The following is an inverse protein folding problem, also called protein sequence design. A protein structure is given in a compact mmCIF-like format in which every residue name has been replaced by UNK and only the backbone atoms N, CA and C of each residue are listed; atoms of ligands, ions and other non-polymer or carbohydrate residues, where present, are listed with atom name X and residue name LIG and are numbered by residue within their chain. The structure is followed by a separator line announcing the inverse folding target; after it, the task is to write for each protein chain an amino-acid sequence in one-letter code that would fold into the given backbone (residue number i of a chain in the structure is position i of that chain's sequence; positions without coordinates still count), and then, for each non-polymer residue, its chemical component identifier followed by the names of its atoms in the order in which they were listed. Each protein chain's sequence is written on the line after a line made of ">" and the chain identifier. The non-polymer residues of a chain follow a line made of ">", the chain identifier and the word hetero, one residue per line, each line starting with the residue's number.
data_IF_978923490895
#
_entry.id   IF_978923490895
#
_cell.length_a   1.000
_cell.length_b   1.000
_cell.length_c   1.000
_cell.angle_alpha   90.00
_cell.angle_beta   90.00
_cell.angle_gamma   90.00
#
_symmetry.space_group_name_H-M   'P 1'
#
loop_
_entity.id
_entity.type
_entity.pdbx_description
1 polymer ?
#
# COMPACT_ATOMS: atom_id res chain seq x y z
N UNK A 1 -9.64 -21.04 9.96
CA UNK A 1 -9.24 -19.47 10.32
C UNK A 1 -9.57 -18.20 9.82
N UNK A 2 -9.80 -17.55 10.72
CA UNK A 2 -11.05 -16.26 10.56
C UNK A 2 -9.83 -15.03 9.99
N UNK A 3 -9.94 -14.35 9.04
CA UNK A 3 -9.53 -13.24 8.78
C UNK A 3 -10.31 -12.38 8.95
N UNK A 4 -9.77 -11.15 9.99
CA UNK A 4 -10.59 -9.97 10.17
C UNK A 4 -10.11 -8.73 9.22
N UNK A 5 -11.45 -8.35 7.93
CA UNK A 5 -10.89 -7.77 7.51
C UNK A 5 -10.92 -6.43 8.20
N UNK A 6 -10.54 -5.49 8.46
CA UNK A 6 -10.12 -4.00 8.70
C UNK A 6 -11.31 -3.14 7.52
N UNK A 7 -12.58 -3.18 7.94
CA UNK A 7 -13.37 -2.60 7.53
C UNK A 7 -13.55 -1.42 8.04
N UNK A 8 -12.50 0.02 7.09
CA UNK A 8 -12.34 1.25 7.72
C UNK A 8 -13.86 1.84 7.76
N UNK A 9 -14.95 2.31 8.29
CA UNK A 9 -16.05 2.82 8.71
C UNK A 9 -15.68 4.62 8.19
N UNK A 10 -16.61 5.13 7.29
CA UNK A 10 -16.90 6.20 6.71
C UNK A 10 -17.12 7.51 7.32
N UNK A 11 -17.41 7.02 8.93
CA UNK A 11 -18.13 8.04 9.77
C UNK A 11 -17.52 8.44 10.76
N UNK A 12 -16.64 9.18 10.88
CA UNK A 12 -16.22 9.93 11.63
C UNK A 12 -15.72 11.21 11.33
N UNK A 13 -17.59 12.21 11.03
CA UNK A 13 -17.43 13.14 11.76
C UNK A 13 -18.19 13.21 12.82
N UNK A 14 -17.79 13.92 13.89
CA UNK A 14 -18.38 14.12 14.97
C UNK A 14 -19.81 15.05 14.97
N UNK A 15 -21.02 14.14 15.24
CA UNK A 15 -22.27 14.36 15.39
C UNK A 15 -22.38 15.85 16.40
N UNK A 16 -22.54 17.16 15.65
CA UNK A 16 -23.33 18.03 16.50
C UNK A 16 -23.85 17.83 17.46
N UNK A 17 -23.74 17.89 18.39
CA UNK A 17 -25.06 17.22 19.81
C UNK A 17 -26.21 18.23 19.40
N UNK A 18 -27.55 17.69 19.35
CA UNK A 18 -28.49 18.89 19.25
C UNK A 18 -28.71 19.49 20.76
N UNK A 19 -28.35 20.68 20.87
CA UNK A 19 -29.04 21.60 22.24
C UNK A 19 -30.14 21.66 22.50
N UNK A 20 -30.37 21.04 23.48
CA UNK A 20 -32.35 21.10 24.23
C UNK A 20 -32.18 22.18 24.82
N UNK A 21 -33.39 23.31 24.12
CA UNK A 21 -33.95 24.48 24.82
C UNK A 21 -34.46 24.54 25.88
N UNK A 22 -34.11 25.06 26.87
CA UNK A 22 -35.18 25.74 27.94
C UNK A 22 -34.73 25.09 29.60
N UNK A 23 -34.77 25.92 30.95
CA UNK A 23 -35.49 27.06 31.07
C UNK A 23 -34.45 27.89 32.33
N UNK A 24 -34.24 29.27 31.66
CA UNK A 24 -33.39 30.17 32.95
C UNK A 24 -33.03 29.94 34.10
N UNK A 25 -32.07 30.08 35.15
CA UNK A 25 -31.92 29.73 36.46
C UNK A 25 -30.52 30.86 36.32
N UNK A 26 -30.99 32.14 37.16
CA UNK A 26 -30.19 32.62 37.92
C UNK A 26 -28.47 33.40 36.94
N UNK A 27 -28.90 35.08 37.06
CA UNK A 27 -27.69 35.77 36.72
C UNK A 27 -26.56 35.45 38.22
N UNK A 28 -25.52 34.56 37.52
CA UNK A 28 -24.05 34.91 38.41
C UNK A 28 -23.08 34.03 37.58
N UNK A 29 -23.06 33.78 35.94
CA UNK A 29 -22.00 33.10 35.59
C UNK A 29 -20.86 34.17 35.30
N UNK A 30 -19.88 32.87 36.37
CA UNK A 30 -18.38 33.72 36.57
C UNK A 30 -17.91 33.78 35.29
N UNK A 31 -17.69 35.11 34.10
CA UNK A 31 -17.03 35.88 33.10
C UNK A 31 -16.19 35.48 32.91
N UNK A 32 -15.71 33.56 33.17
CA UNK A 32 -14.22 33.01 32.70
C UNK A 32 -14.02 33.05 30.89
N UNK A 33 -13.53 34.40 30.30
CA UNK A 33 -12.97 34.17 29.41
C UNK A 33 -11.80 33.61 29.36
N UNK A 34 -12.05 31.47 29.16
CA UNK A 34 -10.78 31.76 28.76
C UNK A 34 -9.63 32.42 27.46
N UNK A 35 -8.92 32.07 28.41
CA UNK A 35 -7.39 32.65 27.40
C UNK A 35 -7.35 31.84 26.74
N UNK A 36 -7.79 32.30 24.92
CA UNK A 36 -7.17 31.51 24.25
C UNK A 36 -5.55 32.01 24.27
N UNK A 37 -4.63 31.02 25.40
CA UNK A 37 -3.10 31.17 24.75
C UNK A 37 -3.28 31.42 23.48
N UNK A 38 -3.16 32.32 22.50
CA UNK A 38 -2.38 32.64 21.46
C UNK A 38 -0.99 32.12 21.44
N UNK A 39 -1.23 31.00 21.37
CA UNK A 39 0.44 29.98 20.28
C UNK A 39 -0.75 30.35 19.16
N UNK A 40 -0.06 31.40 18.47
CA UNK A 40 0.12 32.20 16.94
C UNK A 40 0.66 31.54 15.99
N UNK A 41 0.02 30.30 16.09
CA UNK A 41 0.50 29.49 14.81
C UNK A 41 -0.46 30.08 13.63
N UNK A 42 1.22 30.99 12.96
CA UNK A 42 0.50 31.65 11.35
C UNK A 42 -0.14 30.71 10.50
N UNK A 43 -0.83 31.16 10.17
CA UNK A 43 -1.58 31.06 8.90
C UNK A 43 -0.79 30.67 8.02
N UNK A 44 0.39 31.50 7.54
CA UNK A 44 1.41 31.33 6.81
C UNK A 44 2.22 29.85 7.55
N UNK A 45 2.72 29.53 8.74
CA UNK A 45 3.21 28.28 9.38
C UNK A 45 2.26 26.99 9.04
N UNK A 46 1.24 26.94 9.26
CA UNK A 46 0.31 26.41 8.62
C UNK A 46 0.23 25.38 7.18
N UNK A 47 -0.01 26.83 6.27
CA UNK A 47 0.02 26.15 5.16
C UNK A 47 1.50 26.24 4.43
N UNK A 48 2.72 26.18 5.26
CA UNK A 48 4.02 25.67 4.75
C UNK A 48 4.39 24.30 5.28
N UNK A 49 3.55 23.77 6.75
CA UNK A 49 3.65 22.39 6.74
C UNK A 49 2.63 21.65 5.97
N UNK A 50 1.63 21.97 5.86
CA UNK A 50 0.33 21.77 4.51
C UNK A 50 1.38 21.42 3.28
N UNK A 51 1.83 22.40 2.56
CA UNK A 51 2.49 22.31 1.60
C UNK A 51 3.46 20.73 1.30
N UNK A 52 4.66 20.81 2.62
CA UNK A 52 5.21 20.02 3.05
C UNK A 52 5.08 18.90 2.81
N UNK A 53 3.47 18.37 3.71
CA UNK A 53 3.26 17.26 3.70
C UNK A 53 2.12 16.83 2.29
N UNK A 54 2.11 17.63 1.60
CA UNK A 54 1.73 17.31 0.04
C UNK A 54 2.46 17.02 -0.86
N UNK A 55 3.60 18.10 -0.86
CA UNK A 55 4.72 17.24 -0.97
C UNK A 55 5.09 15.53 -0.82
N UNK A 56 5.39 15.31 0.11
CA UNK A 56 5.79 14.39 0.98
C UNK A 56 4.61 13.38 0.22
N UNK A 57 3.49 13.31 0.45
CA UNK A 57 2.63 12.54 -0.19
C UNK A 57 2.44 12.37 -1.83
N UNK A 58 2.79 13.07 -2.53
CA UNK A 58 3.08 13.19 -4.15
C UNK A 58 4.23 12.41 -4.47
N UNK A 59 4.97 13.19 -3.56
CA UNK A 59 6.49 12.02 -3.91
C UNK A 59 6.88 10.52 -3.68
N UNK A 60 6.05 10.28 -2.77
CA UNK A 60 5.46 9.09 -2.29
C UNK A 60 4.57 7.98 -3.23
N UNK A 61 3.56 9.10 -3.59
CA UNK A 61 2.43 8.36 -4.46
C UNK A 61 3.48 7.90 -6.07
N UNK A 62 4.39 8.88 -6.57
CA UNK A 62 4.58 8.80 -7.71
C UNK A 62 6.30 7.27 -7.29
N UNK A 63 6.45 7.16 -6.58
CA UNK A 63 7.88 6.02 -6.13
C UNK A 63 6.98 4.85 -5.91
N UNK A 64 5.63 5.10 -5.33
CA UNK A 64 4.52 3.52 -5.08
C UNK A 64 4.19 3.14 -6.38
N UNK A 65 3.56 4.60 -7.51
CA UNK A 65 3.58 3.87 -8.62
C UNK A 65 4.37 3.63 -9.97
N UNK A 66 5.92 4.28 -9.33
CA UNK A 66 6.58 3.68 -10.50
C UNK A 66 6.86 2.05 -10.20
N UNK A 67 7.45 1.76 -8.42
CA UNK A 67 7.38 0.60 -8.16
C UNK A 67 6.04 -0.46 -8.33
N UNK A 68 4.97 -0.16 -8.53
CA UNK A 68 3.92 -1.07 -8.47
C UNK A 68 3.59 -1.21 -10.32
N UNK A 69 4.36 -0.33 -11.24
CA UNK A 69 4.46 -0.24 -12.73
C UNK A 69 5.44 -1.48 -12.48
N UNK A 70 7.13 -1.13 -12.17
CA UNK A 70 8.04 -2.67 -12.59
C UNK A 70 7.54 -3.49 -11.77
N UNK A 71 6.90 -3.51 -10.89
CA UNK A 71 6.83 -4.99 -10.07
C UNK A 71 5.57 -5.60 -11.29
N UNK A 72 4.63 -5.12 -11.60
CA UNK A 72 3.50 -5.69 -12.52
C UNK A 72 4.33 -6.29 -13.86
N UNK A 73 5.36 -5.18 -14.63
CA UNK A 73 6.37 -5.85 -15.75
C UNK A 73 6.99 -7.24 -15.40
N UNK A 74 7.63 -7.07 -14.14
CA UNK A 74 8.32 -8.24 -13.61
C UNK A 74 7.68 -9.88 -13.41
N UNK A 75 6.39 -9.16 -12.76
CA UNK A 75 5.40 -10.88 -12.52
C UNK A 75 5.01 -10.84 -14.12
N UNK A 76 4.86 -10.13 -14.81
CA UNK A 76 4.30 -10.51 -16.53
C UNK A 76 5.75 -11.44 -16.83
N UNK A 77 6.61 -11.23 -16.59
CA UNK A 77 7.75 -12.05 -17.22
C UNK A 77 8.07 -13.38 -17.04
N UNK A 78 7.60 -13.37 -15.30
CA UNK A 78 8.01 -14.41 -14.38
C UNK A 78 6.82 -15.75 -14.84
N UNK A 79 5.55 -15.04 -14.81
CA UNK A 79 4.19 -15.90 -15.54
C UNK A 79 4.53 -16.21 -16.99
N UNK A 80 5.39 -15.23 -17.88
CA UNK A 80 5.78 -16.09 -19.47
C UNK A 80 6.73 -17.28 -19.03
N UNK A 81 7.66 -17.12 -18.23
CA UNK A 81 8.48 -17.76 -18.07
C UNK A 81 8.01 -19.56 -17.82
N UNK A 82 7.29 -19.59 -16.67
CA UNK A 82 6.52 -20.58 -15.59
C UNK A 82 5.21 -20.92 -16.78
N UNK A 83 4.85 -20.44 -17.58
CA UNK A 83 4.41 -21.14 -18.88
C UNK A 83 5.11 -21.26 -19.95
N UNK A 84 6.52 -21.05 -20.01
CA UNK A 84 6.91 -21.28 -21.33
C UNK A 84 6.43 -20.75 -22.12
N UNK A 85 5.88 -19.39 -21.93
CA UNK A 85 5.61 -18.90 -23.42
C UNK A 85 6.30 -17.05 -23.34
N UNK A 86 6.57 -16.63 -25.04
CA UNK A 86 6.87 -15.59 -25.29
C UNK A 86 5.61 -14.49 -24.76
N UNK A 87 6.34 -13.40 -24.82
CA UNK A 87 4.99 -12.41 -24.32
C UNK A 87 3.94 -12.54 -25.34
N UNK A 88 4.30 -12.25 -26.96
CA UNK A 88 3.24 -12.61 -27.72
C UNK A 88 2.28 -13.62 -27.68
N UNK A 89 3.07 -14.87 -27.64
CA UNK A 89 1.86 -16.08 -27.10
C UNK A 89 1.04 -15.78 -25.92
N UNK A 90 1.60 -15.29 -24.72
CA UNK A 90 1.08 -15.28 -23.53
C UNK A 90 -0.29 -14.35 -23.64
N UNK A 91 0.04 -12.68 -24.21
CA UNK A 91 -1.17 -12.33 -25.08
C UNK A 91 -1.92 -12.72 -25.50
N UNK A 92 -1.77 -13.66 -26.67
CA UNK A 92 -2.75 -13.93 -27.42
C UNK A 92 -3.41 -15.18 -26.68
N UNK A 93 -2.94 -15.91 -25.84
CA UNK A 93 -4.11 -17.20 -25.63
C UNK A 93 -4.62 -16.13 -24.10
N UNK A 94 -4.10 -15.54 -23.11
CA UNK A 94 -4.74 -14.72 -21.95
C UNK A 94 -6.24 -13.98 -22.99
N UNK A 95 -6.41 -13.42 -23.89
CA UNK A 95 -7.55 -12.71 -24.58
C UNK A 95 -8.35 -13.53 -24.78
N UNK A 96 -7.82 -14.89 -24.98
CA UNK A 96 -8.85 -16.14 -25.19
C UNK A 96 -8.97 -16.96 -23.96
N UNK A 97 -8.81 -16.97 -22.45
CA UNK A 97 -9.40 -17.44 -21.75
C UNK A 97 -10.08 -16.41 -21.12
N UNK A 98 -11.24 -17.48 -20.23
CA UNK A 98 -11.90 -17.03 -19.52
C UNK A 98 -11.54 -16.50 -18.49
N UNK A 99 -12.53 -15.60 -17.36
CA UNK A 99 -11.76 -15.01 -16.48
C UNK A 99 -11.44 -15.57 -15.46
N UNK A 100 -12.10 -16.52 -15.48
CA UNK A 100 -12.20 -17.70 -14.07
C UNK A 100 -11.03 -18.74 -14.15
N UNK A 101 -10.68 -18.98 -15.74
CA UNK A 101 -9.44 -19.79 -16.32
C UNK A 101 -8.03 -18.78 -15.59
N UNK A 102 -8.39 -17.30 -16.25
CA UNK A 102 -7.14 -16.80 -15.67
C UNK A 102 -6.76 -16.55 -14.03
N UNK A 103 -8.28 -16.45 -13.23
CA UNK A 103 -7.99 -17.02 -12.23
C UNK A 103 -7.28 -17.95 -11.63
N UNK A 104 -7.59 -19.24 -12.03
CA UNK A 104 -7.24 -20.82 -11.41
C UNK A 104 -5.28 -20.46 -12.12
N UNK A 105 -5.16 -19.70 -13.23
CA UNK A 105 -3.71 -20.03 -13.57
C UNK A 105 -2.87 -18.79 -12.75
N UNK A 106 -3.42 -17.42 -12.15
CA UNK A 106 -3.08 -16.46 -11.71
C UNK A 106 -2.46 -17.17 -10.48
N UNK A 107 -3.41 -18.18 -9.38
CA UNK A 107 -3.54 -18.52 -8.45
C UNK A 107 -2.41 -19.58 -8.10
N UNK A 108 -2.71 -20.47 -9.07
CA UNK A 108 -1.79 -21.70 -9.31
C UNK A 108 -0.21 -21.14 -9.53
N UNK A 109 0.45 -20.02 -10.47
CA UNK A 109 1.62 -19.25 -10.61
C UNK A 109 1.67 -19.17 -9.28
N UNK A 110 0.87 -18.04 -8.07
CA UNK A 110 1.51 -17.55 -6.99
C UNK A 110 1.60 -18.73 -5.89
N UNK A 111 1.25 -19.73 -5.66
CA UNK A 111 0.70 -20.55 -4.78
C UNK A 111 2.76 -20.79 -5.23
N UNK A 112 3.06 -21.52 -6.34
CA UNK A 112 3.98 -22.09 -6.92
C UNK A 112 5.29 -21.18 -6.52
N UNK A 113 4.65 -20.21 -7.05
CA UNK A 113 6.34 -18.86 -6.88
C UNK A 113 6.59 -18.48 -5.83
N UNK A 114 5.39 -18.28 -4.38
CA UNK A 114 5.44 -18.03 -3.30
C UNK A 114 6.55 -19.35 -2.66
N UNK A 115 6.30 -20.74 -3.04
CA UNK A 115 6.82 -21.80 -2.33
C UNK A 115 8.45 -21.37 -2.82
N UNK A 116 8.56 -21.40 -4.39
CA UNK A 116 9.83 -21.38 -4.74
C UNK A 116 10.56 -20.71 -4.24
N UNK A 117 10.52 -19.00 -3.89
CA UNK A 117 10.53 -18.22 -3.17
C UNK A 117 11.01 -18.42 -1.49
N UNK A 118 9.75 -18.70 -1.28
CA UNK A 118 10.15 -19.81 0.29
C UNK A 118 11.40 -20.54 0.48
N UNK A 119 11.55 -21.90 -0.79
CA UNK A 119 12.40 -22.83 -0.19
C UNK A 119 13.71 -22.67 -0.75
N UNK A 120 13.88 -21.58 -1.77
CA UNK A 120 15.48 -20.86 -1.77
C UNK A 120 15.90 -20.02 -0.90
N UNK A 121 14.76 -19.33 -0.50
CA UNK A 121 15.69 -18.68 1.05
C UNK A 121 15.92 -19.27 1.78
N UNK A 122 15.35 -20.38 2.29
CA UNK A 122 15.38 -21.28 3.18
C UNK A 122 16.75 -21.73 3.21
N UNK A 123 17.46 -21.79 1.72
CA UNK A 123 18.51 -22.23 1.36
C UNK A 123 19.65 -21.70 1.16
N UNK A 124 19.37 -20.28 1.28
CA UNK A 124 20.48 -19.38 1.35
C UNK A 124 20.82 -18.82 2.72
N UNK A 125 20.84 -19.32 3.53
CA UNK A 125 21.14 -19.40 5.55
C UNK A 125 22.75 -19.61 5.51
N UNK A 126 23.32 -20.00 4.81
CA UNK A 126 25.03 -20.07 4.45
C UNK A 126 25.66 -19.04 3.52
N UNK A 127 25.14 -17.65 3.68
CA UNK A 127 25.64 -16.56 2.85
C UNK A 127 25.93 -15.62 3.95
N UNK A 128 26.67 -14.68 3.84
CA UNK A 128 27.34 -12.83 4.62
C UNK A 128 26.60 -12.38 3.96
N UNK A 129 25.42 -12.32 2.85
CA UNK A 129 24.97 -11.10 2.46
C UNK A 129 23.79 -11.19 2.90
N UNK A 130 22.56 -10.51 3.44
CA UNK A 130 21.35 -9.98 3.65
C UNK A 130 20.23 -11.06 2.56
N UNK A 131 19.63 -11.96 3.09
CA UNK A 131 18.73 -12.47 2.44
C UNK A 131 17.70 -11.98 1.12
N UNK A 132 17.89 -12.19 0.00
CA UNK A 132 17.63 -10.98 -1.01
C UNK A 132 16.74 -12.30 -2.00
N UNK A 133 15.76 -12.68 -2.29
CA UNK A 133 14.88 -13.74 -3.34
C UNK A 133 15.80 -13.86 -4.30
N UNK A 134 16.26 -15.10 -5.10
CA UNK A 134 17.10 -14.92 -6.40
C UNK A 134 16.01 -14.64 -7.48
N UNK A 135 14.57 -14.80 -7.40
CA UNK A 135 14.00 -13.89 -8.53
C UNK A 135 14.45 -12.29 -8.24
N UNK A 136 14.72 -11.77 -7.19
CA UNK A 136 14.63 -10.25 -7.13
C UNK A 136 16.06 -9.83 -7.50
N UNK A 137 17.24 -11.04 -6.94
CA UNK A 137 18.33 -10.77 -7.78
C UNK A 137 18.64 -10.82 -9.02
N UNK A 138 18.41 -11.55 -9.73
CA UNK A 138 18.23 -12.17 -11.40
C UNK A 138 17.91 -10.36 -11.65
N UNK A 139 16.64 -9.75 -11.21
CA UNK A 139 16.03 -8.88 -11.82
C UNK A 139 17.20 -7.34 -11.76
N UNK A 140 17.76 -7.62 -10.60
CA UNK A 140 18.84 -6.41 -9.80
C UNK A 140 20.33 -6.53 -10.52
N UNK A 141 20.42 -7.77 -11.53
CA UNK A 141 21.49 -8.26 -12.21
C UNK A 141 22.63 -8.64 -10.72
N UNK A 142 22.30 -9.02 -9.54
CA UNK A 142 22.87 -9.38 -8.44
C UNK A 142 23.36 -10.89 -8.48
N UNK A 143 22.72 -11.04 -9.78
CA UNK A 143 22.96 -12.54 -9.82
C UNK A 143 24.56 -13.16 -10.19
N UNK A 144 25.04 -13.54 -9.07
CA UNK A 144 26.19 -14.70 -9.40
C UNK A 144 25.86 -15.09 -10.15
N UNK A 145 26.00 -15.14 -11.47
CA UNK A 145 26.41 -15.97 -13.21
C UNK A 145 27.66 -16.55 -12.53
N UNK A 146 27.80 -17.84 -13.05
CA UNK A 146 28.72 -18.72 -12.40
C UNK A 146 29.62 -19.06 -13.73
#
# INVERSE_FOLDING_TARGET
>A
MNVSLFQFSPNCLPQVGKFRNHPSISNNRPNTKIPCTKNKLSDSALALDLAINVQKINTHLEKKEKAMKKSKEFLFTELCQYLSLKEEEMNKKWRKMREEEKWVLINKFVDEWIKEMVDEYLQDDNRSDPPMFPGLKRLLGMSKDA
#
